data_IF_689546018629
#
_entry.id   IF_689546018629
#
_cell.length_a   1.000
_cell.length_b   1.000
_cell.length_c   1.000
_cell.angle_alpha   90.00
_cell.angle_beta   90.00
_cell.angle_gamma   90.00
#
_symmetry.space_group_name_H-M   'P 1'
#
loop_
_entity.id
_entity.type
_entity.pdbx_description
1 polymer ?
#
# COMPACT_ATOMS: atom_id res chain seq x y z
N UNK A 1 23.68 20.62 32.31
CA UNK A 1 22.29 19.44 31.98
C UNK A 1 22.22 19.29 30.62
N UNK A 2 22.46 18.00 30.21
CA UNK A 2 22.31 17.11 29.31
C UNK A 2 20.57 17.39 29.32
N UNK A 3 19.79 17.83 28.13
CA UNK A 3 18.69 17.21 27.92
C UNK A 3 18.60 15.78 27.72
N UNK A 4 18.02 14.95 28.11
CA UNK A 4 17.75 12.98 27.62
C UNK A 4 17.41 13.83 26.51
N UNK A 5 17.63 13.47 24.72
CA UNK A 5 17.10 13.33 23.67
C UNK A 5 15.95 12.29 23.90
N UNK A 6 14.97 12.77 22.97
CA UNK A 6 13.47 12.68 23.12
C UNK A 6 13.60 10.68 22.73
N UNK A 7 13.24 10.21 23.58
CA UNK A 7 13.73 8.90 23.81
C UNK A 7 13.43 8.08 22.70
N UNK A 8 13.90 7.39 22.45
CA UNK A 8 13.96 5.99 21.47
C UNK A 8 12.79 5.95 20.51
N UNK A 9 12.52 6.38 19.25
CA UNK A 9 10.83 6.54 18.81
C UNK A 9 10.93 5.13 18.34
N UNK A 10 9.75 4.82 19.03
CA UNK A 10 9.68 3.18 18.38
C UNK A 10 9.60 3.29 16.64
N UNK A 11 10.36 2.67 16.44
CA UNK A 11 10.83 2.29 15.07
C UNK A 11 9.76 1.39 14.40
N UNK A 12 9.12 1.77 12.90
CA UNK A 12 8.30 1.50 12.02
C UNK A 12 9.27 0.26 11.68
N UNK A 13 8.61 -0.94 11.43
CA UNK A 13 8.93 -2.61 11.29
C UNK A 13 8.27 -2.79 9.55
N UNK A 14 9.21 -3.10 8.69
CA UNK A 14 8.71 -3.93 7.64
C UNK A 14 9.28 -5.19 7.96
N UNK A 15 8.20 -5.97 8.17
CA UNK A 15 8.45 -7.72 8.56
C UNK A 15 8.48 -8.46 6.57
N UNK A 16 9.53 -8.61 6.40
CA UNK A 16 10.00 -8.96 5.32
C UNK A 16 9.88 -10.42 5.36
N UNK A 17 9.22 -11.49 4.46
CA UNK A 17 9.17 -12.73 4.53
C UNK A 17 9.30 -13.07 2.58
N UNK A 18 9.87 -14.34 3.09
CA UNK A 18 10.52 -15.02 1.27
C UNK A 18 9.52 -15.98 1.23
N UNK A 19 9.50 -16.58 0.51
CA UNK A 19 8.80 -17.93 -0.33
C UNK A 19 9.27 -18.48 -1.64
N UNK A 20 8.76 -19.67 -1.84
CA UNK A 20 8.53 -19.75 -3.06
C UNK A 20 7.52 -20.16 -3.81
N UNK A 21 6.72 -19.36 -3.54
CA UNK A 21 5.50 -18.24 -3.75
C UNK A 21 4.91 -17.56 -3.53
N UNK A 22 4.19 -16.33 -2.95
CA UNK A 22 3.53 -15.68 -2.47
C UNK A 22 2.58 -16.21 -1.77
N UNK A 23 2.09 -17.33 -1.85
CA UNK A 23 1.17 -18.12 -0.50
C UNK A 23 2.12 -18.90 0.59
N UNK A 24 3.19 -19.24 0.42
CA UNK A 24 4.21 -19.69 1.08
C UNK A 24 4.68 -18.35 1.77
N UNK A 25 5.25 -17.32 1.27
CA UNK A 25 5.68 -16.48 1.98
C UNK A 25 4.53 -15.27 3.01
N UNK A 26 3.36 -15.30 2.35
CA UNK A 26 1.66 -15.01 3.36
C UNK A 26 1.30 -15.73 4.35
N UNK A 27 1.57 -17.08 4.30
CA UNK A 27 1.67 -18.25 5.59
C UNK A 27 2.35 -18.02 6.74
N UNK A 28 3.80 -17.21 6.29
CA UNK A 28 4.81 -17.65 7.60
C UNK A 28 4.78 -15.85 7.91
N UNK A 29 3.98 -15.27 6.84
CA UNK A 29 3.66 -13.90 7.28
C UNK A 29 2.53 -13.57 8.00
N UNK A 30 1.30 -15.08 8.16
CA UNK A 30 0.36 -14.51 8.85
C UNK A 30 0.08 -14.78 10.41
N UNK A 31 0.85 -14.68 11.30
CA UNK A 31 1.20 -14.88 12.55
C UNK A 31 1.24 -13.39 12.94
N UNK A 32 1.80 -12.28 12.13
CA UNK A 32 1.98 -11.25 12.01
C UNK A 32 0.90 -9.89 11.68
N UNK A 33 -0.21 -11.27 10.83
CA UNK A 33 -1.42 -10.39 9.93
C UNK A 33 -2.29 -11.02 11.31
N UNK A 34 -2.82 -11.04 12.52
CA UNK A 34 -4.08 -11.42 13.19
C UNK A 34 -4.51 -10.12 13.56
N UNK A 35 -5.74 -10.55 13.23
CA UNK A 35 -6.87 -9.35 12.86
C UNK A 35 -8.19 -9.86 13.57
N UNK A 36 -8.95 -9.26 14.21
CA UNK A 36 -10.68 -9.56 14.62
C UNK A 36 -11.15 -9.08 13.43
N UNK A 37 -12.40 -9.88 13.20
CA UNK A 37 -13.50 -9.19 12.29
C UNK A 37 -13.43 -9.72 10.85
N UNK A 38 -14.14 -8.68 10.44
CA UNK A 38 -14.02 -8.29 8.55
C UNK A 38 -12.74 -7.91 8.18
N UNK A 39 -12.36 -7.73 6.85
CA UNK A 39 -11.09 -7.15 6.05
C UNK A 39 -11.77 -6.75 4.74
N UNK A 40 -11.48 -5.84 4.50
CA UNK A 40 -11.24 -5.22 3.06
C UNK A 40 -10.03 -5.35 2.56
N UNK A 41 -9.88 -6.11 0.86
CA UNK A 41 -8.53 -6.25 0.50
C UNK A 41 -8.84 -5.33 -0.67
N UNK A 42 -7.84 -4.54 -1.24
CA UNK A 42 -7.74 -3.72 -1.96
C UNK A 42 -6.50 -4.02 -3.05
N UNK A 43 -6.67 -4.78 -4.07
CA UNK A 43 -5.18 -5.28 -5.10
C UNK A 43 -4.94 -4.01 -5.50
N UNK A 44 -3.49 -3.76 -5.69
CA UNK A 44 -3.34 -2.72 -6.86
C UNK A 44 -3.14 -3.27 -8.51
N UNK A 45 -3.08 -4.44 -8.52
CA UNK A 45 -4.06 -4.54 -10.41
C UNK A 45 -5.15 -4.50 -10.65
N UNK A 46 -6.04 -4.22 -9.75
CA UNK A 46 -7.18 -4.02 -9.79
C UNK A 46 -7.81 -5.09 -10.37
N UNK A 47 -7.36 -6.48 -10.29
CA UNK A 47 -8.12 -7.60 -10.97
C UNK A 47 -8.33 -8.72 -9.67
N UNK A 48 -8.89 -9.52 -9.69
CA UNK A 48 -9.90 -10.33 -9.10
C UNK A 48 -8.66 -11.75 -8.86
N UNK A 49 -7.75 -11.20 -10.18
CA UNK A 49 -6.37 -12.38 -10.65
C UNK A 49 -5.24 -12.01 -9.91
N UNK A 50 -5.38 -11.27 -9.14
CA UNK A 50 -4.31 -10.33 -8.55
C UNK A 50 -3.57 -11.86 -7.07
N UNK A 51 -2.06 -12.34 -7.87
CA UNK A 51 -1.46 -13.34 -6.74
C UNK A 51 -1.72 -13.42 -5.30
N UNK A 52 -0.56 -11.78 -4.97
CA UNK A 52 -0.85 -11.66 -4.00
C UNK A 52 -2.01 -11.73 -3.08
N UNK A 53 -3.15 -11.10 -3.47
CA UNK A 53 -3.97 -10.58 -2.86
C UNK A 53 -5.14 -11.61 -2.92
N UNK A 54 -4.93 -12.87 -4.16
CA UNK A 54 -5.94 -14.40 -3.67
C UNK A 54 -4.59 -14.84 -2.47
N UNK A 55 -3.70 -14.92 -2.17
CA UNK A 55 -2.70 -15.85 -0.97
C UNK A 55 -3.10 -15.18 0.45
N UNK A 56 -2.93 -13.79 -0.02
CA UNK A 56 -3.16 -13.04 1.86
C UNK A 56 -5.13 -13.36 2.32
N UNK A 57 -5.90 -13.08 0.69
CA UNK A 57 -7.38 -13.61 0.97
C UNK A 57 -7.60 -15.41 1.31
N UNK A 58 -6.47 -16.12 0.78
CA UNK A 58 -6.97 -17.46 1.22
C UNK A 58 -5.74 -17.79 2.51
N UNK A 59 -4.71 -17.20 2.87
CA UNK A 59 -4.45 -17.47 4.47
C UNK A 59 -5.12 -16.51 5.42
N UNK A 60 -5.62 -15.55 5.01
CA UNK A 60 -6.93 -15.11 6.05
C UNK A 60 -7.86 -15.87 6.41
N UNK A 61 -8.88 -16.65 5.10
CA UNK A 61 -9.83 -17.38 5.82
C UNK A 61 -9.73 -18.71 6.21
N UNK A 62 -7.96 -19.17 5.96
CA UNK A 62 -7.77 -20.24 7.00
C UNK A 62 -7.72 -19.79 8.42
N UNK A 63 -7.08 -18.89 8.54
CA UNK A 63 -7.02 -18.26 9.91
C UNK A 63 -8.36 -17.67 10.37
N UNK A 64 -9.31 -17.78 10.12
CA UNK A 64 -10.69 -17.83 10.55
C UNK A 64 -11.24 -16.18 10.25
N UNK A 65 -10.84 -15.21 9.20
CA UNK A 65 -10.79 -14.17 9.24
C UNK A 65 -12.02 -13.90 7.85
N UNK A 66 -12.65 -13.23 7.93
CA UNK A 66 -14.00 -12.87 6.51
C UNK A 66 -13.17 -12.41 5.92
N UNK A 67 -13.14 -11.96 4.94
CA UNK A 67 -12.42 -10.93 3.46
C UNK A 67 -13.55 -10.77 2.58
N UNK A 68 -13.23 -9.54 2.07
CA UNK A 68 -14.00 -9.50 0.60
C UNK A 68 -13.06 -8.37 0.10
N UNK A 69 -13.00 -8.85 -1.29
CA UNK A 69 -11.93 -8.09 -2.34
C UNK A 69 -13.10 -6.71 -2.71
N UNK A 70 -12.46 -5.81 -2.81
CA UNK A 70 -13.00 -4.36 -3.41
C UNK A 70 -12.22 -4.02 -4.84
N UNK A 71 -13.01 -3.60 -5.70
CA UNK A 71 -12.21 -3.93 -7.05
C UNK A 71 -13.04 -2.15 -7.58
N UNK A 72 -12.57 -1.60 -7.77
CA UNK A 72 -12.94 -0.09 -8.37
C UNK A 72 -13.90 -0.55 -9.24
N UNK A 73 -15.02 0.11 -9.29
CA UNK A 73 -16.09 0.01 -10.25
C UNK A 73 -16.10 0.22 -11.50
N UNK A 74 -16.29 -0.30 -12.55
CA UNK A 74 -16.05 0.00 -14.00
C UNK A 74 -17.21 1.09 -14.46
N UNK A 75 -16.15 1.79 -15.07
CA UNK A 75 -16.99 3.55 -15.24
C UNK A 75 -17.89 3.29 -15.79
N UNK A 76 -18.09 2.39 -17.11
CA UNK A 76 -19.14 2.30 -17.96
C UNK A 76 -20.79 1.83 -17.01
N UNK A 77 -20.34 0.43 -16.66
CA UNK A 77 -21.40 -0.28 -15.18
C UNK A 77 -22.15 0.75 -14.33
N UNK A 78 -21.02 1.55 -13.87
CA UNK A 78 -21.44 2.94 -13.08
C UNK A 78 -22.27 3.87 -13.50
N UNK A 79 -22.04 4.50 -15.23
CA UNK A 79 -22.48 4.94 -15.38
C UNK A 79 -24.51 4.75 -15.37
N UNK A 80 -24.15 3.57 -16.17
CA UNK A 80 -25.68 3.16 -16.29
C UNK A 80 -25.97 2.89 -15.53
N UNK A 81 -26.04 2.31 -14.25
CA UNK A 81 -26.97 2.09 -12.92
C UNK A 81 -27.28 3.77 -11.90
N UNK A 82 -28.04 4.24 -12.64
CA UNK A 82 -28.80 5.36 -12.22
C UNK A 82 -29.75 4.87 -11.46
N UNK A 83 -29.85 3.87 -11.11
CA UNK A 83 -31.41 3.28 -10.60
C UNK A 83 -31.00 2.78 -8.67
N UNK A 84 -31.82 3.86 -7.95
CA UNK A 84 -31.78 3.69 -6.64
C UNK A 84 -32.20 2.43 -5.90
N UNK A 85 -32.48 1.05 -6.58
CA UNK A 85 -32.93 0.19 -6.33
C UNK A 85 -32.42 -1.19 -6.31
N UNK A 86 -31.49 -0.59 -7.21
CA UNK A 86 -30.58 -2.33 -7.67
C UNK A 86 -29.73 -2.51 -6.33
N UNK A 87 -28.95 -3.89 -5.72
CA UNK A 87 -27.80 -4.17 -4.86
C UNK A 87 -26.39 -3.65 -5.31
N UNK A 88 -26.84 -2.21 -6.22
CA UNK A 88 -25.62 -1.74 -6.07
C UNK A 88 -24.82 -1.35 -5.32
N UNK A 89 -23.39 -0.97 -5.57
CA UNK A 89 -22.48 -0.79 -4.75
C UNK A 89 -22.63 0.84 -4.29
N UNK A 90 -23.21 1.14 -2.85
CA UNK A 90 -23.73 2.31 -2.51
C UNK A 90 -22.38 3.12 -2.36
N UNK A 91 -22.58 4.53 -2.92
CA UNK A 91 -21.14 5.59 -2.93
C UNK A 91 -21.82 6.78 -1.74
N UNK A 92 -20.52 6.82 -1.03
CA UNK A 92 -20.87 7.46 -0.01
C UNK A 92 -19.79 9.12 -0.53
N UNK A 93 -20.96 10.20 0.21
CA UNK A 93 -19.92 11.30 0.04
C UNK A 93 -18.89 11.75 1.06
N UNK A 94 -17.18 11.58 0.82
CA UNK A 94 -16.49 12.30 1.95
C UNK A 94 -15.68 13.59 1.54
N UNK A 95 -16.09 14.07 2.65
CA UNK A 95 -14.98 15.45 2.48
C UNK A 95 -13.56 14.92 3.23
N UNK A 96 -12.62 15.46 2.21
CA UNK A 96 -11.17 15.26 3.03
C UNK A 96 -10.66 16.98 2.74
N UNK A 97 -10.17 16.65 3.47
CA UNK A 97 -9.59 17.94 4.75
C UNK A 97 -7.79 17.71 5.03
N UNK A 98 -7.15 18.61 4.01
CA UNK A 98 -5.76 19.04 4.59
C UNK A 98 -5.43 20.30 5.41
N UNK A 99 -4.26 20.40 6.31
CA UNK A 99 -4.12 21.88 6.42
C UNK A 99 -3.77 22.75 5.45
N UNK A 100 -3.46 22.42 4.08
CA UNK A 100 -2.74 23.69 3.48
C UNK A 100 -4.25 23.42 2.28
N UNK A 101 -4.70 23.21 2.08
CA UNK A 101 -5.89 23.16 1.00
C UNK A 101 -7.43 23.11 1.04
N UNK A 102 -8.16 24.25 0.57
CA UNK A 102 -9.51 23.69 0.64
C UNK A 102 -9.88 22.51 0.90
N UNK A 103 -10.89 21.97 1.17
CA UNK A 103 -11.34 21.17 1.87
C UNK A 103 -11.97 20.67 0.33
N UNK A 104 -12.25 18.99 -0.35
CA UNK A 104 -12.75 18.49 -1.69
C UNK A 104 -13.51 17.05 -0.85
N UNK A 105 -14.70 17.57 -1.53
CA UNK A 105 -15.79 16.40 -1.28
C UNK A 105 -15.32 15.04 -2.46
N UNK A 106 -15.15 13.78 -2.25
CA UNK A 106 -15.16 12.60 -3.14
C UNK A 106 -15.89 11.98 -3.04
N UNK A 107 -16.03 10.93 -4.08
CA UNK A 107 -17.20 9.79 -3.63
C UNK A 107 -16.58 8.61 -3.60
N UNK A 108 -16.71 7.99 -2.96
CA UNK A 108 -15.98 6.45 -2.55
C UNK A 108 -17.02 5.19 -2.03
N UNK A 109 -16.56 4.07 -2.24
CA UNK A 109 -17.78 3.44 -2.36
C UNK A 109 -17.90 3.21 -0.51
N UNK A 110 -19.28 3.14 0.04
CA UNK A 110 -19.43 2.98 1.27
C UNK A 110 -19.16 2.22 2.18
N UNK A 111 -18.42 1.33 1.76
CA UNK A 111 -17.86 -0.20 2.76
C UNK A 111 -16.12 0.04 2.80
N UNK A 112 -15.50 1.44 2.02
CA UNK A 112 -14.67 1.84 2.23
C UNK A 112 -14.04 2.95 3.19
N UNK A 113 -15.48 3.61 3.80
CA UNK A 113 -15.36 4.55 4.81
C UNK A 113 -16.10 4.15 6.08
N UNK A 114 -16.38 2.75 6.31
CA UNK A 114 -17.04 2.18 7.38
C UNK A 114 -15.85 2.03 8.36
N UNK A 115 -15.87 1.42 9.51
CA UNK A 115 -14.94 1.24 10.45
C UNK A 115 -14.65 -0.64 10.33
N UNK A 116 -14.02 -0.81 9.07
CA UNK A 116 -14.12 -2.05 8.69
C UNK A 116 -12.01 -2.14 8.47
N UNK A 117 -11.40 -3.25 8.87
CA UNK A 117 -10.17 -3.24 8.46
C UNK A 117 -9.86 -3.00 6.92
N UNK A 118 -9.22 -2.12 6.79
CA UNK A 118 -8.67 -1.77 5.16
C UNK A 118 -7.22 -2.26 5.08
N UNK A 119 -6.99 -3.34 3.93
CA UNK A 119 -5.87 -3.65 3.41
C UNK A 119 -5.20 -3.45 1.96
N UNK A 120 -4.03 -2.66 2.18
CA UNK A 120 -3.59 -2.47 0.96
C UNK A 120 -2.84 -3.72 0.36
N UNK A 121 -3.01 -4.24 -1.15
CA UNK A 121 -2.13 -5.00 -0.89
C UNK A 121 -1.64 -4.99 -2.31
N UNK A 122 -0.64 -4.77 -2.95
CA UNK A 122 0.46 -4.10 -3.69
C UNK A 122 1.58 -5.63 -4.52
N UNK A 123 1.06 -6.12 -5.43
CA UNK A 123 1.85 -6.76 -6.14
C UNK A 123 2.49 -6.01 -7.58
N UNK A 124 3.86 -5.74 -7.23
CA UNK A 124 4.61 -4.66 -7.58
C UNK A 124 5.10 -5.18 -9.01
N UNK A 125 5.04 -6.77 -9.40
CA UNK A 125 5.13 -6.92 -10.68
C UNK A 125 4.57 -6.81 -11.62
N UNK A 126 2.94 -6.73 -11.34
CA UNK A 126 1.58 -6.52 -12.10
C UNK A 126 1.36 -5.02 -12.33
N UNK A 127 2.13 -3.82 -11.32
CA UNK A 127 1.64 -2.73 -11.62
C UNK A 127 3.05 -1.98 -12.37
N UNK A 128 4.01 -2.77 -12.78
CA UNK A 128 4.87 -3.07 -14.03
C UNK A 128 5.60 -1.36 -13.78
N UNK A 129 6.32 -0.85 -12.65
CA UNK A 129 6.89 0.07 -12.62
C UNK A 129 6.17 1.13 -12.43
N UNK A 130 5.16 1.33 -12.98
CA UNK A 130 4.66 2.69 -12.65
C UNK A 130 3.18 2.67 -12.15
N UNK A 131 3.10 2.40 -10.83
CA UNK A 131 2.29 2.11 -10.21
C UNK A 131 0.60 1.69 -10.67
N UNK A 132 -0.19 2.11 -9.96
CA UNK A 132 -0.47 2.29 -8.39
C UNK A 132 -0.13 1.43 -7.24
N UNK A 133 1.21 2.31 -6.64
CA UNK A 133 1.65 1.56 -5.40
C UNK A 133 0.71 1.66 -4.04
N UNK A 134 1.33 1.92 -2.61
CA UNK A 134 -0.08 2.16 -1.53
C UNK A 134 -0.31 3.25 -1.51
N UNK A 135 0.42 4.38 -1.75
CA UNK A 135 -0.56 5.41 -0.88
C UNK A 135 -1.23 6.34 -2.23
N UNK A 136 -0.98 6.31 -3.48
CA UNK A 136 -2.13 6.72 -4.75
C UNK A 136 -3.10 5.28 -5.36
N UNK A 137 -3.04 3.84 -4.47
CA UNK A 137 -3.74 3.09 -4.81
C UNK A 137 -5.59 3.81 -4.90
N UNK A 138 -5.91 3.70 -3.74
CA UNK A 138 -7.26 4.54 -2.91
C UNK A 138 -7.58 5.40 -4.36
N UNK A 139 -7.13 6.45 -4.78
CA UNK A 139 -7.00 6.85 -6.03
C UNK A 139 -8.11 6.08 -6.91
N UNK A 140 -7.34 4.71 -7.50
CA UNK A 140 -8.37 4.11 -7.84
C UNK A 140 -9.70 3.48 -8.11
N UNK A 141 -10.06 3.76 -6.98
CA UNK A 141 -11.69 3.27 -5.87
C UNK A 141 -12.33 4.50 -6.24
N UNK A 142 -11.59 5.45 -5.85
CA UNK A 142 -12.82 6.56 -6.48
C UNK A 142 -14.23 6.29 -7.47
N UNK A 143 -15.34 7.08 -7.32
CA UNK A 143 -16.32 7.36 -8.19
C UNK A 143 -16.01 7.40 -9.54
N UNK A 144 -15.95 7.07 -10.63
CA UNK A 144 -15.34 7.62 -11.90
C UNK A 144 -15.41 8.69 -12.57
N UNK A 145 -16.64 9.49 -11.66
CA UNK A 145 -16.34 11.25 -12.28
C UNK A 145 -15.65 11.66 -11.54
N UNK A 146 -15.45 11.49 -10.45
CA UNK A 146 -14.14 11.71 -9.71
C UNK A 146 -13.11 11.60 -9.89
N UNK A 147 -12.59 10.68 -10.46
CA UNK A 147 -11.29 10.04 -10.98
C UNK A 147 -11.10 11.31 -12.15
N UNK A 148 -12.14 10.92 -12.91
CA UNK A 148 -11.88 12.38 -14.56
C UNK A 148 -11.79 13.70 -13.61
N UNK A 149 -12.09 14.01 -12.75
CA UNK A 149 -11.75 15.60 -11.68
C UNK A 149 -10.62 15.24 -11.19
N UNK A 150 -9.98 14.42 -10.81
CA UNK A 150 -8.96 13.94 -10.28
C UNK A 150 -7.38 14.30 -11.50
N UNK A 151 -7.52 13.74 -12.39
CA UNK A 151 -6.92 13.76 -13.62
C UNK A 151 -6.65 14.89 -14.10
N UNK A 152 -7.63 15.35 -14.36
CA UNK A 152 -7.61 16.71 -14.33
C UNK A 152 -6.78 18.08 -13.62
N UNK A 153 -6.74 17.08 -12.28
CA UNK A 153 -5.67 18.39 -11.43
C UNK A 153 -4.20 18.32 -11.68
N UNK A 154 -4.24 19.80 -11.56
CA UNK A 154 -2.40 20.04 -11.57
C UNK A 154 -1.13 19.33 -11.02
N UNK A 155 -1.53 18.81 -9.79
CA UNK A 155 -1.28 17.93 -8.70
C UNK A 155 -1.86 16.51 -8.31
N UNK A 156 -2.28 15.93 -9.36
CA UNK A 156 -3.12 14.59 -9.40
C UNK A 156 -1.96 13.51 -8.32
N UNK A 157 -0.40 13.46 -7.96
CA UNK A 157 0.00 12.98 -6.89
C UNK A 157 -0.92 13.38 -5.81
N UNK A 158 -0.40 14.69 -5.27
CA UNK A 158 -0.25 15.31 -4.08
C UNK A 158 -2.35 14.78 -3.84
N UNK A 159 -3.14 14.48 -4.25
CA UNK A 159 -4.42 14.86 -4.71
C UNK A 159 -4.66 13.25 -4.40
N UNK A 160 -4.00 12.31 -5.34
CA UNK A 160 -3.84 10.74 -4.76
C UNK A 160 -3.86 10.45 -2.93
N UNK A 161 -2.92 10.86 -3.00
CA UNK A 161 -2.45 11.00 -1.36
C UNK A 161 -3.54 11.26 -0.30
N UNK A 162 -3.77 12.40 -0.78
CA UNK A 162 -5.02 13.28 -0.01
C UNK A 162 -5.63 12.55 0.57
N UNK A 163 -6.18 11.27 -0.27
CA UNK A 163 -7.44 10.52 0.06
C UNK A 163 -7.33 9.65 1.28
N UNK A 164 -5.68 8.89 1.47
CA UNK A 164 -5.73 8.22 2.56
C UNK A 164 -6.12 8.95 4.03
N UNK A 165 -6.67 10.11 4.04
CA UNK A 165 -7.00 10.63 5.25
C UNK A 165 -8.23 10.10 5.37
N UNK A 166 -9.26 10.17 4.14
CA UNK A 166 -10.44 9.63 3.90
C UNK A 166 -10.43 7.90 4.56
N UNK A 167 -9.54 7.19 3.52
CA UNK A 167 -10.01 5.66 3.98
C UNK A 167 -8.79 4.97 4.75
N UNK A 168 -8.21 5.50 5.35
CA UNK A 168 -7.13 5.00 6.17
C UNK A 168 -7.01 3.45 6.52
N UNK A 169 -6.19 2.92 5.41
CA UNK A 169 -5.59 1.56 5.14
C UNK A 169 -5.04 0.99 6.52
N UNK A 170 -5.26 0.30 6.79
CA UNK A 170 -4.40 -0.05 8.78
C UNK A 170 -3.36 -1.04 8.69
N UNK A 171 -3.65 -1.97 7.36
CA UNK A 171 -1.95 -2.53 7.10
C UNK A 171 -1.88 -2.34 5.19
N UNK A 172 -0.53 -3.04 4.83
CA UNK A 172 -0.08 -3.03 3.67
C UNK A 172 0.85 -3.80 3.96
N UNK A 173 0.08 -4.96 2.44
CA UNK A 173 0.95 -5.65 1.90
C UNK A 173 1.77 -5.89 1.00
N UNK A 174 2.92 -5.75 0.24
CA UNK A 174 3.64 -5.49 -0.63
C UNK A 174 4.40 -6.63 -1.07
N UNK A 175 4.31 -7.11 -2.41
CA UNK A 175 4.85 -8.08 -2.58
C UNK A 175 5.54 -8.23 -4.22
N UNK A 176 6.75 -9.13 -4.34
CA UNK A 176 8.03 -8.85 -5.63
C UNK A 176 7.88 -10.19 -5.57
N UNK A 177 8.12 -10.51 -7.11
CA UNK A 177 9.29 -11.84 -7.40
C UNK A 177 10.43 -11.37 -7.61
N UNK A 178 11.77 -11.77 -6.90
CA UNK A 178 12.82 -11.73 -7.02
C UNK A 178 13.36 -12.74 -7.12
N UNK A 179 14.10 -13.57 -8.41
CA UNK A 179 15.02 -14.07 -8.40
C UNK A 179 14.37 -15.54 -8.37
N UNK A 180 12.94 -15.97 -8.99
CA UNK A 180 12.01 -16.83 -8.72
C UNK A 180 11.71 -17.07 -7.27
N UNK A 181 11.50 -16.18 -6.63
CA UNK A 181 11.29 -16.46 -5.01
C UNK A 181 10.35 -14.65 -4.76
N UNK A 182 9.21 -15.25 -3.99
CA UNK A 182 8.38 -14.21 -3.69
C UNK A 182 8.70 -13.60 -2.47
N UNK A 183 9.01 -12.29 -2.67
CA UNK A 183 9.49 -11.38 -1.67
C UNK A 183 8.20 -10.99 -0.97
N UNK A 184 7.55 -10.84 0.17
CA UNK A 184 6.47 -9.94 0.63
C UNK A 184 6.86 -9.38 2.08
N UNK A 185 6.66 -8.35 1.81
CA UNK A 185 6.97 -6.68 3.32
C UNK A 185 5.62 -6.53 3.51
N UNK A 186 5.45 -6.44 5.47
CA UNK A 186 4.78 -6.23 5.50
C UNK A 186 4.80 -5.23 6.91
N UNK A 187 3.84 -4.16 6.55
CA UNK A 187 3.82 -3.16 7.49
C UNK A 187 2.44 -2.47 7.98
N UNK A 188 2.38 -1.45 9.07
CA UNK A 188 1.28 -0.44 9.83
C UNK A 188 1.11 1.03 9.21
N UNK A 189 2.50 1.18 8.38
CA UNK A 189 2.84 2.59 8.09
C UNK A 189 2.52 2.57 6.87
N UNK A 190 2.35 3.48 6.62
CA UNK A 190 2.04 3.86 4.63
C UNK A 190 3.13 4.01 4.23
N UNK A 191 4.06 5.25 4.52
CA UNK A 191 5.49 5.65 3.94
C UNK A 191 6.12 4.60 3.94
N UNK A 192 6.44 3.79 5.30
CA UNK A 192 7.38 2.87 5.05
C UNK A 192 7.11 1.76 3.59
N UNK A 193 5.63 1.37 3.31
CA UNK A 193 5.29 0.43 2.88
C UNK A 193 5.29 1.10 0.99
N UNK A 194 5.08 2.33 0.61
CA UNK A 194 5.07 3.28 -0.16
C UNK A 194 6.50 2.97 -0.68
N UNK A 195 7.87 3.43 0.46
CA UNK A 195 9.25 3.47 0.42
C UNK A 195 9.08 1.71 -0.27
N UNK A 196 8.98 0.85 -0.20
CA UNK A 196 9.74 -0.36 -0.06
C UNK A 196 8.86 -0.77 -1.57
N UNK A 197 7.47 -0.45 -1.42
CA UNK A 197 7.36 -0.87 -3.32
C UNK A 197 8.05 -0.57 -4.39
N UNK A 198 8.25 0.85 -3.89
CA UNK A 198 9.09 2.32 -4.67
C UNK A 198 10.55 0.90 -5.18
N UNK A 199 11.23 0.66 -3.59
CA UNK A 199 12.40 0.21 -3.76
C UNK A 199 12.21 -0.84 -4.22
N UNK A 200 11.65 -1.53 -4.34
CA UNK A 200 10.72 -2.94 -5.15
C UNK A 200 11.26 -3.27 -6.56
N UNK A 201 10.57 -2.49 -6.88
CA UNK A 201 10.04 -1.53 -8.32
C UNK A 201 11.29 -1.23 -9.02
N UNK A 202 12.49 -0.34 -8.15
CA UNK A 202 13.28 0.15 -8.50
C UNK A 202 14.26 -1.28 -9.27
N UNK A 203 14.67 -2.12 -8.10
CA UNK A 203 14.81 -3.33 -8.78
C UNK A 203 14.89 -4.26 -10.16
N UNK A 204 14.03 -3.45 -11.17
CA UNK A 204 13.61 -4.07 -12.45
C UNK A 204 14.41 -3.14 -13.46
N UNK A 205 14.90 -1.90 -12.90
CA UNK A 205 15.72 -0.55 -13.29
C UNK A 205 17.21 -1.23 -13.64
N UNK A 206 17.24 -0.63 -15.29
CA UNK A 206 19.15 -0.63 -15.68
C UNK A 206 19.64 -0.10 -14.45
N UNK A 207 20.78 -0.97 -13.74
CA UNK A 207 22.15 -0.18 -12.70
C UNK A 207 22.17 1.27 -13.49
N UNK A 208 22.58 1.29 -14.30
CA UNK A 208 22.77 2.68 -15.10
C UNK A 208 21.93 3.81 -15.13
N UNK A 209 20.40 3.33 -14.70
CA UNK A 209 19.29 4.91 -14.63
C UNK A 209 19.64 5.47 -13.19
N UNK A 210 19.83 6.45 -13.51
CA UNK A 210 19.57 7.65 -12.06
C UNK A 210 18.69 7.70 -11.90
N UNK A 211 17.74 7.29 -10.73
CA UNK A 211 16.38 7.20 -10.21
C UNK A 211 16.54 8.47 -9.13
N UNK A 212 16.20 9.02 -8.76
CA UNK A 212 15.95 9.56 -7.36
C UNK A 212 15.21 8.75 -6.53
N UNK A 213 15.88 9.92 -5.04
CA UNK A 213 15.35 8.64 -3.94
C UNK A 213 14.20 8.50 -3.88
N UNK A 214 13.80 7.72 -3.51
CA UNK A 214 12.50 7.09 -2.56
C UNK A 214 11.91 8.02 -2.24
N UNK A 215 12.92 8.58 -0.92
CA UNK A 215 11.89 9.88 -0.17
C UNK A 215 11.74 11.54 -1.11
N UNK A 216 12.76 11.21 -2.06
CA UNK A 216 12.58 12.50 -3.33
C UNK A 216 10.88 12.48 -3.83
N UNK A 217 10.32 11.35 -4.15
CA UNK A 217 9.04 10.70 -4.52
C UNK A 217 8.01 11.82 -4.25
N UNK A 218 7.27 12.44 -5.13
CA UNK A 218 6.37 13.18 -4.37
C UNK A 218 5.19 13.14 -3.76
N UNK A 219 5.23 12.05 -3.99
CA UNK A 219 4.04 10.82 -3.28
C UNK A 219 4.39 10.77 -1.66
N UNK A 220 5.49 10.13 -1.67
CA UNK A 220 6.25 10.57 -0.11
C UNK A 220 6.28 11.50 0.27
N UNK A 221 6.85 12.78 -0.40
CA UNK A 221 7.16 13.79 0.43
C UNK A 221 5.68 14.42 1.06
N UNK A 222 4.73 13.87 -0.08
CA UNK A 222 3.14 14.65 0.01
C UNK A 222 2.66 13.82 1.51
N UNK A 223 2.81 12.27 1.69
CA UNK A 223 2.52 11.94 2.84
C UNK A 223 3.11 12.31 4.12
N UNK A 224 4.48 12.74 3.92
CA UNK A 224 5.34 12.94 4.83
C UNK A 224 4.65 14.54 5.52
N UNK A 225 3.89 15.37 4.78
CA UNK A 225 3.78 16.46 4.83
C UNK A 225 2.46 16.52 5.34
N UNK A 226 1.54 15.15 5.43
CA UNK A 226 0.17 14.79 6.12
C UNK A 226 0.46 14.08 7.05
N UNK A 227 1.58 13.93 7.66
CA UNK A 227 1.96 12.86 8.98
C UNK A 227 1.41 11.90 8.82
N UNK A 228 1.55 10.67 7.36
CA UNK A 228 0.82 9.25 7.52
C UNK A 228 1.75 8.54 7.87
N UNK A 229 3.05 8.91 8.40
CA UNK A 229 3.64 7.61 8.56
C UNK A 229 5.33 8.34 9.33
N UNK A 230 6.08 7.33 9.00
CA UNK A 230 7.74 7.60 9.22
C UNK A 230 8.14 8.66 8.52
N UNK A 231 8.75 9.65 9.15
CA UNK A 231 9.43 11.63 8.47
C UNK A 231 9.91 11.07 8.40
N UNK A 232 11.48 9.96 8.53
CA UNK A 232 12.53 10.21 8.26
C UNK A 232 12.96 9.00 8.27
N UNK A 233 14.30 8.14 7.47
CA UNK A 233 14.88 7.10 7.11
C UNK A 233 15.31 6.22 9.05
N UNK A 234 15.66 7.20 9.64
CA UNK A 234 16.23 6.31 10.92
C UNK A 234 14.78 5.81 11.99
N UNK A 235 13.85 6.19 11.36
CA UNK A 235 12.51 5.39 12.25
C UNK A 235 11.70 4.32 11.87
N UNK A 236 12.81 3.92 10.45
CA UNK A 236 12.41 2.82 9.41
C UNK A 236 13.43 1.49 9.77
N UNK A 237 12.67 0.56 10.32
CA UNK A 237 13.55 -1.07 10.06
C UNK A 237 13.10 -1.97 9.15
N UNK A 238 14.04 -2.75 8.47
CA UNK A 238 13.60 -4.18 7.98
C UNK A 238 14.02 -5.16 8.62
N UNK A 239 13.27 -5.87 8.79
CA UNK A 239 13.00 -7.39 9.67
C UNK A 239 12.86 -8.90 8.55
N UNK A 240 13.79 -9.09 8.22
CA UNK A 240 13.80 -10.53 7.76
C UNK A 240 13.38 -11.65 8.33
N UNK A 241 12.40 -12.33 8.55
CA UNK A 241 12.13 -13.49 9.04
C UNK A 241 12.38 -14.46 8.21
N UNK A 242 12.85 -15.50 9.14
CA UNK A 242 13.62 -16.81 8.81
C UNK A 242 14.94 -16.26 8.08
N UNK A 243 15.92 -17.33 7.35
CA UNK A 243 17.40 -17.43 6.62
C UNK A 243 17.23 -17.40 5.67
N UNK A 244 16.87 -16.19 4.24
CA UNK A 244 16.46 -16.25 3.16
C UNK A 244 17.81 -16.81 2.49
N UNK A 245 17.72 -17.63 0.91
CA UNK A 245 18.59 -17.88 0.21
C UNK A 245 19.65 -16.75 0.03
N UNK A 246 20.87 -16.76 -0.10
CA UNK A 246 21.98 -15.63 -0.37
C UNK A 246 21.87 -14.64 -1.15
N UNK A 247 21.15 -14.67 -2.89
CA UNK A 247 21.18 -13.57 -3.96
C UNK A 247 19.78 -12.60 -2.94
N UNK A 248 18.70 -13.33 -2.45
CA UNK A 248 17.43 -13.38 -2.19
C UNK A 248 17.57 -11.87 -0.77
N UNK A 249 18.61 -12.19 0.10
CA UNK A 249 19.75 -11.27 1.16
C UNK A 249 20.07 -10.12 0.36
N UNK A 250 21.11 -10.33 -0.35
CA UNK A 250 21.31 -9.04 -1.61
C UNK A 250 20.65 -8.43 -2.35
N UNK A 251 19.37 -8.84 -2.66
CA UNK A 251 17.94 -8.09 -3.30
C UNK A 251 17.53 -7.39 -2.25
N UNK A 252 16.93 -8.01 -0.94
CA UNK A 252 16.62 -7.21 0.01
C UNK A 252 17.51 -6.31 0.49
N UNK A 253 18.95 -6.57 0.91
CA UNK A 253 19.75 -5.52 1.22
C UNK A 253 19.94 -4.00 0.12
N UNK A 254 19.63 -4.46 -0.66
CA UNK A 254 19.96 -3.25 -1.72
C UNK A 254 18.69 -2.69 -1.80
N UNK A 255 17.59 -2.95 -1.66
CA UNK A 255 15.91 -2.67 -1.38
C UNK A 255 16.55 -1.94 -0.20
N UNK A 256 16.77 -2.04 1.17
CA UNK A 256 17.08 -1.56 2.68
C UNK A 256 18.07 -0.39 2.31
N UNK A 257 18.80 -0.98 1.31
CA UNK A 257 20.09 0.57 1.02
C UNK A 257 19.50 1.70 0.52
N UNK A 258 18.39 1.49 -0.79
CA UNK A 258 17.65 2.31 -1.11
C UNK A 258 16.60 2.91 -0.66
N UNK A 259 16.03 2.65 0.65
CA UNK A 259 15.28 3.36 1.03
C UNK A 259 16.03 4.07 2.47
N UNK A 260 17.63 4.14 2.44
CA UNK A 260 18.10 4.37 3.66
C UNK A 260 18.55 3.30 5.00
N UNK A 261 17.57 2.12 5.06
CA UNK A 261 17.86 1.43 6.15
C UNK A 261 18.83 0.82 5.78
N UNK A 262 19.89 0.15 6.93
CA UNK A 262 20.72 -0.91 7.02
C UNK A 262 20.40 -1.95 7.31
N UNK A 263 20.37 -3.23 6.72
CA UNK A 263 19.89 -4.47 6.57
C UNK A 263 20.39 -5.26 8.00
N UNK A 264 19.49 -5.61 9.02
CA UNK A 264 20.20 -5.97 10.46
C UNK A 264 20.60 -7.76 10.24
#
# INVERSE_FOLDING_TARGET
>A
MTEPMPGDGTRTTIAVFTGADFAEAVRDALPALSGNGEVLVLPSSLLRTDRLAQAVRQELRRGGIDTHLVLPANPVAALIRRSPRGSGERWAEVEIRTPDRPSVTVRLPARLTRDMSIWSVTDVDRVGGTGPYVLDLVARYLHPASRFRQIATPRRADAAVDLNLAVMPSRFVVGKTLGGRAVVGLTTDAIAAELFALALADEDLPPNRSVAGPWEDRVVQRATELELGIQIPRQLAIDIAGQPREGIREAIGRVAGRIGVPLA
#
